data_IF_468425581723
#
_entry.id   IF_468425581723
#
_cell.length_a   1.000
_cell.length_b   1.000
_cell.length_c   1.000
_cell.angle_alpha   90.00
_cell.angle_beta   90.00
_cell.angle_gamma   90.00
#
_symmetry.space_group_name_H-M   'P 1'
#
loop_
_entity.id
_entity.type
_entity.pdbx_description
1 polymer ?
#
# COMPACT_ATOMS: atom_id res chain seq x y z
N UNK A 1 -22.28 -8.23 0.36
CA UNK A 1 -20.96 -8.75 0.55
C UNK A 1 -20.13 -8.81 -0.18
N UNK A 2 -19.10 -8.08 -0.71
CA UNK A 2 -18.41 -8.52 -2.01
C UNK A 2 -17.21 -9.97 -2.10
N UNK A 3 -17.42 -11.01 -2.97
CA UNK A 3 -16.67 -11.72 -3.09
C UNK A 3 -15.16 -11.54 -3.80
N UNK A 4 -14.39 -11.51 -2.87
CA UNK A 4 -13.11 -10.56 -3.09
C UNK A 4 -12.50 -11.68 -4.32
N UNK A 5 -12.31 -12.50 -3.96
CA UNK A 5 -11.73 -13.65 -5.05
C UNK A 5 -11.84 -13.43 -6.42
N UNK A 6 -13.83 -13.56 -6.90
CA UNK A 6 -14.17 -13.44 -8.42
C UNK A 6 -13.86 -11.78 -8.38
N UNK A 7 -13.68 -10.68 -7.69
CA UNK A 7 -13.32 -9.44 -7.56
C UNK A 7 -12.06 -8.85 -8.44
N UNK A 8 -11.18 -9.78 -7.51
CA UNK A 8 -9.42 -9.69 -8.59
C UNK A 8 -9.14 -9.99 -9.16
N UNK A 9 -9.98 -11.33 -9.44
CA UNK A 9 -9.53 -11.78 -11.19
C UNK A 9 -9.92 -11.34 -11.96
N UNK A 10 -11.36 -10.82 -12.02
CA UNK A 10 -11.83 -9.22 -13.20
C UNK A 10 -11.06 -8.57 -13.07
N UNK A 11 -10.50 -8.23 -12.47
CA UNK A 11 -9.07 -6.90 -12.70
C UNK A 11 -8.10 -7.74 -13.18
N UNK A 12 -7.74 -8.84 -12.93
CA UNK A 12 -6.55 -9.25 -13.41
C UNK A 12 -6.60 -9.62 -14.44
N UNK A 13 -7.77 -9.79 -14.97
CA UNK A 13 -8.27 -10.78 -16.49
C UNK A 13 -8.34 -9.22 -17.38
N UNK A 14 -8.55 -8.25 -16.69
CA UNK A 14 -8.89 -6.86 -17.71
C UNK A 14 -7.74 -6.71 -17.85
N UNK A 15 -6.04 -6.97 -16.91
CA UNK A 15 -4.91 -6.03 -17.12
C UNK A 15 -4.41 -5.50 -16.32
N UNK A 16 -4.98 -5.21 -15.18
CA UNK A 16 -4.86 -4.98 -13.75
C UNK A 16 -3.27 -5.23 -13.59
N UNK A 17 -2.44 -4.48 -13.46
CA UNK A 17 -1.11 -5.22 -12.73
C UNK A 17 -1.10 -5.01 -11.31
N UNK A 18 -1.82 -4.20 -10.86
CA UNK A 18 -1.76 -4.10 -8.86
C UNK A 18 -3.42 -3.98 -8.90
N UNK A 19 -3.76 -4.32 -7.76
CA UNK A 19 -4.91 -4.21 -6.57
C UNK A 19 -4.84 -3.61 -5.54
N UNK A 20 -5.04 -2.22 -5.12
CA UNK A 20 -5.45 -1.78 -3.85
C UNK A 20 -6.65 -2.32 -2.98
N UNK A 21 -6.07 -2.71 -1.89
CA UNK A 21 -6.93 -3.93 -0.94
C UNK A 21 -6.58 -2.76 0.45
N UNK A 22 -7.81 -2.69 0.81
CA UNK A 22 -7.83 -2.11 1.84
C UNK A 22 -7.28 -2.99 3.48
N UNK A 23 -6.37 -2.91 4.73
CA UNK A 23 -5.80 -3.38 5.30
C UNK A 23 -6.83 -3.56 6.68
N UNK A 24 -7.84 -2.61 6.80
CA UNK A 24 -8.73 -2.39 7.51
C UNK A 24 -9.91 -2.92 7.09
N UNK A 25 -10.79 -4.17 8.18
CA UNK A 25 -11.41 -5.15 7.76
C UNK A 25 -12.90 -4.09 7.88
N UNK A 26 -13.08 -2.92 8.52
CA UNK A 26 -14.46 -1.78 7.88
C UNK A 26 -14.83 -1.84 6.60
N UNK A 27 -13.54 -1.65 5.80
CA UNK A 27 -13.80 -1.69 3.85
C UNK A 27 -13.91 -2.65 3.05
N UNK A 28 -14.39 -3.70 4.30
CA UNK A 28 -14.53 -4.76 3.33
C UNK A 28 -13.79 -5.86 2.73
N UNK A 29 -12.21 -5.85 3.00
CA UNK A 29 -11.35 -6.40 2.90
C UNK A 29 -10.26 -6.52 4.51
N UNK A 30 -10.32 -7.71 4.65
CA UNK A 30 -9.39 -8.10 5.60
C UNK A 30 -7.86 -8.53 5.22
N UNK A 31 -6.75 -8.47 6.08
CA UNK A 31 -5.50 -9.11 6.00
C UNK A 31 -5.75 -10.31 6.36
N UNK A 32 -6.59 -11.12 6.58
CA UNK A 32 -6.86 -12.49 6.47
C UNK A 32 -7.54 -13.51 5.01
N UNK A 33 -7.94 -12.19 4.29
CA UNK A 33 -8.19 -13.22 3.13
C UNK A 33 -6.82 -13.02 2.05
N UNK A 34 -5.91 -12.51 2.91
CA UNK A 34 -4.51 -11.94 1.40
C UNK A 34 -4.14 -13.44 1.31
N UNK A 35 -4.30 -14.94 2.45
CA UNK A 35 -4.05 -15.69 1.72
C UNK A 35 -4.75 -16.34 0.63
N UNK A 36 -6.35 -16.22 0.40
CA UNK A 36 -7.15 -16.47 -0.40
C UNK A 36 -6.85 -15.69 -1.76
N UNK A 37 -6.62 -14.71 -1.86
CA UNK A 37 -5.67 -13.78 -2.66
C UNK A 37 -4.45 -14.75 -3.78
N UNK A 38 -3.54 -14.80 -2.89
CA UNK A 38 -2.49 -15.46 -3.64
C UNK A 38 -2.41 -16.74 -3.81
N UNK A 39 -3.80 -17.79 -3.24
CA UNK A 39 -4.18 -19.23 -4.27
C UNK A 39 -4.45 -19.26 -5.01
N UNK A 40 -5.02 -17.99 -5.65
CA UNK A 40 -6.12 -17.41 -7.03
C UNK A 40 -5.89 -16.20 -7.55
N UNK A 41 -4.77 -15.23 -7.29
CA UNK A 41 -3.99 -14.14 -8.19
C UNK A 41 -2.87 -14.14 -7.84
N UNK A 42 -1.98 -13.97 -9.56
CA UNK A 42 -0.99 -13.27 -8.81
C UNK A 42 -0.53 -11.61 -9.06
N UNK A 43 -1.60 -11.06 -8.99
CA UNK A 43 -1.75 -9.20 -9.36
C UNK A 43 -1.23 -8.53 -7.22
N UNK A 44 0.06 -7.39 -7.83
CA UNK A 44 0.49 -7.01 -6.85
C UNK A 44 -0.31 -6.46 -5.83
N UNK A 45 -0.18 -6.64 -4.34
CA UNK A 45 -1.19 -6.11 -3.58
C UNK A 45 -0.86 -4.89 -2.69
N UNK A 46 -1.31 -3.63 -2.84
CA UNK A 46 -0.94 -2.27 -2.36
C UNK A 46 -1.87 -2.67 -1.18
N UNK A 47 -1.20 -2.45 -0.09
CA UNK A 47 -2.11 -1.94 1.50
C UNK A 47 -2.20 -0.53 0.69
N UNK A 48 -3.95 -0.53 0.91
CA UNK A 48 -4.46 0.70 1.22
C UNK A 48 -5.15 1.09 2.96
N UNK A 49 -3.99 1.78 3.55
CA UNK A 49 -3.88 2.13 4.84
C UNK A 49 -3.34 3.12 5.58
N UNK A 50 -3.39 4.11 6.86
CA UNK A 50 -3.13 4.65 6.78
C UNK A 50 -1.99 4.29 7.67
N UNK A 51 -0.74 4.32 7.25
CA UNK A 51 0.83 3.63 7.25
C UNK A 51 1.55 4.89 8.25
N UNK A 52 1.12 4.71 9.64
CA UNK A 52 2.31 6.16 10.06
C UNK A 52 3.28 5.29 10.95
N UNK A 53 3.39 4.42 10.98
CA UNK A 53 4.72 4.19 11.69
C UNK A 53 5.29 2.47 11.14
N UNK A 54 6.89 2.35 11.86
CA UNK A 54 7.15 1.00 11.53
C UNK A 54 6.72 -0.01 11.82
N UNK A 55 6.05 -0.05 12.73
CA UNK A 55 5.54 -1.62 13.54
C UNK A 55 4.35 -1.86 12.71
N UNK A 56 3.67 -1.37 11.76
CA UNK A 56 2.38 -1.16 10.83
C UNK A 56 3.17 -1.88 9.46
N UNK A 57 4.41 -1.74 8.66
CA UNK A 57 5.61 -1.61 7.58
C UNK A 57 5.68 -3.04 8.10
N UNK A 58 6.71 -3.54 9.15
CA UNK A 58 6.38 -5.22 9.43
C UNK A 58 5.46 -5.55 8.98
N UNK A 59 4.28 -5.60 10.01
CA UNK A 59 2.77 -6.13 10.34
C UNK A 59 2.59 -6.59 8.66
N UNK A 60 2.29 -5.19 7.90
CA UNK A 60 1.60 -5.51 6.28
C UNK A 60 2.70 -6.52 5.19
N UNK A 61 3.82 -5.92 6.00
CA UNK A 61 4.74 -6.56 4.85
C UNK A 61 4.94 -8.26 5.16
N UNK A 62 4.65 -8.68 6.67
CA UNK A 62 4.77 -10.24 6.96
C UNK A 62 3.44 -10.81 6.60
N UNK A 63 2.15 -9.81 6.23
CA UNK A 63 0.83 -10.72 5.80
C UNK A 63 0.70 -11.18 4.36
N UNK A 64 2.15 -10.16 3.70
CA UNK A 64 2.07 -10.55 2.37
C UNK A 64 1.81 -9.42 1.41
N UNK A 65 1.53 -8.50 1.56
CA UNK A 65 1.26 -7.23 1.03
C UNK A 65 2.67 -6.47 -0.19
N UNK A 66 2.56 -6.24 -1.07
CA UNK A 66 3.45 -6.15 -2.31
C UNK A 66 4.22 -4.40 -1.73
N UNK A 67 3.07 -3.66 -1.89
CA UNK A 67 2.96 -2.04 -1.77
C UNK A 67 2.69 -1.45 -0.59
N UNK A 68 3.24 -0.49 -0.48
CA UNK A 68 2.44 0.39 0.92
C UNK A 68 2.16 2.23 0.48
N UNK A 69 0.68 2.08 1.11
CA UNK A 69 0.55 3.70 0.80
C UNK A 69 1.64 4.44 1.92
N UNK A 70 1.76 5.67 1.56
CA UNK A 70 2.15 6.71 2.55
C UNK A 70 1.75 7.94 2.21
N UNK A 71 0.62 8.58 3.15
CA UNK A 71 -0.09 10.01 3.12
C UNK A 71 0.70 11.17 3.68
N UNK A 72 1.23 11.58 2.65
CA UNK A 72 1.98 12.75 2.80
C UNK A 72 1.80 13.75 4.27
N UNK A 73 0.42 14.23 4.24
CA UNK A 73 -0.48 15.12 5.10
C UNK A 73 -0.14 14.33 6.38
N UNK A 74 -0.23 12.90 6.89
CA UNK A 74 -0.05 12.13 7.87
C UNK A 74 0.92 12.24 8.85
N UNK A 75 2.60 12.75 8.01
CA UNK A 75 3.48 12.11 8.54
C UNK A 75 4.42 13.27 8.31
N UNK A 76 4.06 14.28 9.31
CA UNK A 76 4.96 15.75 9.38
C UNK A 76 6.77 15.43 9.65
N UNK A 77 7.35 16.93 9.31
CA UNK A 77 8.93 16.88 9.29
C UNK A 77 9.35 15.43 8.84
N UNK A 78 10.57 15.06 9.46
CA UNK A 78 11.18 13.46 8.85
C UNK A 78 10.62 12.45 9.21
N UNK A 79 9.17 12.26 9.48
CA UNK A 79 8.63 11.27 9.79
C UNK A 79 8.24 10.73 8.37
N UNK A 80 8.35 11.39 7.23
CA UNK A 80 7.54 10.64 5.70
C UNK A 80 8.74 10.17 4.75
N UNK A 81 10.44 10.88 5.31
CA UNK A 81 11.73 10.30 4.60
C UNK A 81 12.21 8.72 5.82
N UNK A 82 11.31 8.85 6.94
CA UNK A 82 11.79 7.72 7.92
C UNK A 82 10.83 6.70 7.17
N UNK A 83 9.70 6.81 6.98
CA UNK A 83 8.79 5.34 6.68
C UNK A 83 9.07 5.11 5.37
N UNK A 84 9.44 6.31 4.81
CA UNK A 84 9.43 5.58 3.12
C UNK A 84 11.40 4.57 3.15
N UNK A 85 11.67 5.45 4.14
CA UNK A 85 13.44 4.50 4.07
C UNK A 85 12.91 3.03 4.83
N UNK A 86 11.64 3.26 6.22
CA UNK A 86 11.05 1.54 6.33
C UNK A 86 10.77 0.57 5.75
N UNK A 87 10.04 1.20 4.44
CA UNK A 87 9.41 0.71 3.61
C UNK A 87 10.54 -0.03 2.85
N UNK A 88 11.37 0.82 2.18
CA UNK A 88 11.99 0.44 1.28
C UNK A 88 13.22 -0.54 1.75
N UNK A 89 13.36 -0.42 3.17
CA UNK A 89 14.36 -1.64 3.61
C UNK A 89 13.80 -3.06 3.44
N UNK A 90 12.38 -2.87 3.59
CA UNK A 90 11.95 -4.42 3.32
C UNK A 90 11.37 -4.94 1.57
N UNK A 91 12.45 -3.83 1.45
CA UNK A 91 12.12 -4.12 -0.08
C UNK A 91 10.52 -3.87 -0.95
N UNK A 92 9.57 -3.32 -0.18
CA UNK A 92 8.37 -3.18 -1.18
C UNK A 92 8.67 -1.49 -1.46
N UNK A 93 7.98 -1.04 -2.65
CA UNK A 93 8.16 0.18 -3.43
C UNK A 93 6.58 0.77 -2.40
N UNK A 94 7.01 2.00 -1.99
CA UNK A 94 6.23 2.94 -1.81
C UNK A 94 5.36 3.71 -2.13
N UNK A 95 4.12 3.84 -2.18
CA UNK A 95 3.10 4.93 -2.80
C UNK A 95 2.80 6.12 -2.53
N UNK A 96 3.12 7.36 -2.56
CA UNK A 96 3.01 8.61 -1.87
C UNK A 96 1.70 8.88 -2.60
N UNK A 97 0.66 9.49 -1.85
CA UNK A 97 -0.29 10.18 -1.72
C UNK A 97 -0.39 11.60 -1.67
N UNK A 98 -0.23 12.85 -2.15
CA UNK A 98 -0.24 14.15 -2.07
C UNK A 98 -1.85 14.48 -1.74
N UNK A 99 -2.08 15.23 -0.87
CA UNK A 99 -3.49 16.12 -0.97
C UNK A 99 -3.26 17.33 -1.30
N UNK A 100 -1.92 17.84 -1.30
CA UNK A 100 -1.87 19.45 -2.08
C UNK A 100 -0.50 19.75 -2.05
N UNK A 101 -0.34 20.71 -3.37
CA UNK A 101 0.79 21.27 -3.74
C UNK A 101 2.18 21.40 -2.36
N UNK A 102 1.58 21.55 -1.25
CA UNK A 102 2.87 21.77 -0.29
C UNK A 102 3.74 20.09 -0.05
N UNK A 103 2.62 18.81 -0.54
CA UNK A 103 2.91 17.76 0.00
C UNK A 103 3.61 17.31 -1.44
N UNK A 104 3.34 17.51 -2.29
CA UNK A 104 4.15 17.41 -3.74
C UNK A 104 5.86 17.80 -3.62
N UNK A 105 6.04 19.00 -3.17
CA UNK A 105 7.66 19.75 -2.74
C UNK A 105 8.65 18.27 -1.89
N UNK A 106 7.75 17.97 -0.96
CA UNK A 106 8.59 16.75 -0.12
C UNK A 106 8.51 16.03 -0.57
N UNK A 107 7.38 15.38 -1.50
CA UNK A 107 7.42 13.75 -2.08
C UNK A 107 8.70 13.69 -3.33
N UNK A 108 8.94 14.95 -3.69
CA UNK A 108 10.10 15.13 -4.91
C UNK A 108 11.43 15.33 -4.11
N UNK A 109 11.28 15.36 -3.06
CA UNK A 109 12.53 15.19 -2.12
C UNK A 109 12.87 13.25 -1.84
N UNK A 110 11.93 12.79 -2.51
CA UNK A 110 12.33 11.15 -2.19
C UNK A 110 12.84 10.83 -3.42
N UNK A 111 14.06 9.33 -3.63
CA UNK A 111 14.36 9.35 -4.98
C UNK A 111 13.30 8.50 -5.85
N UNK A 112 12.56 7.64 -5.24
CA UNK A 112 12.24 6.35 -6.31
C UNK A 112 10.53 6.47 -5.78
N UNK A 113 9.96 7.42 -5.32
CA UNK A 113 8.51 7.49 -4.96
C UNK A 113 7.25 7.28 -6.39
N UNK A 114 6.66 6.11 -6.28
CA UNK A 114 5.55 6.38 -7.07
C UNK A 114 4.42 7.55 -6.30
N UNK A 115 4.25 8.39 -7.58
CA UNK A 115 3.38 9.45 -6.44
C UNK A 115 2.21 9.53 -7.29
N UNK A 116 0.95 9.77 -6.37
CA UNK A 116 -0.57 9.46 -7.03
C UNK A 116 -0.97 11.06 -6.46
#
# INVERSE_FOLDING_TARGET
MLEIEPTIRTYETQGSVAVGVWADSEFGFALRDVPTVRTTSTSSLLAMDFVIDQAQVNGLRSRGLDALLIITSMLPGDQLGQLYQAILEKGMPPFIELENARDLSRALELKSALIG
#
